data_IF_351976865616
#
_entry.id   IF_351976865616
#
_cell.length_a   1.000
_cell.length_b   1.000
_cell.length_c   1.000
_cell.angle_alpha   90.00
_cell.angle_beta   90.00
_cell.angle_gamma   90.00
#
_symmetry.space_group_name_H-M   'P 1'
#
loop_
_entity.id
_entity.type
_entity.pdbx_description
1 polymer ?
#
# COMPACT_ATOMS: atom_id res chain seq x y z
N UNK A 1 -2.66 22.11 1.59
CA UNK A 1 -2.04 21.17 0.75
C UNK A 1 -2.62 19.40 0.65
N UNK A 2 -3.05 19.56 1.91
CA UNK A 2 -3.81 18.16 1.94
C UNK A 2 -5.46 18.01 1.29
N UNK A 3 -6.05 19.99 1.00
CA UNK A 3 -7.33 19.13 -0.05
C UNK A 3 -6.91 19.11 -0.82
N UNK A 4 -5.65 19.65 -1.63
CA UNK A 4 -5.53 19.28 -3.13
C UNK A 4 -4.61 17.91 -3.64
N UNK A 5 -4.26 17.03 -2.32
CA UNK A 5 -4.44 15.60 -2.69
C UNK A 5 -5.46 14.74 -2.26
N UNK A 6 -6.37 15.52 -1.20
CA UNK A 6 -7.96 15.06 -1.16
C UNK A 6 -8.68 14.69 -2.67
N UNK A 7 -8.57 15.87 -3.21
CA UNK A 7 -9.11 16.23 -4.41
C UNK A 7 -8.55 15.24 -5.76
N UNK A 8 -7.21 15.19 -6.09
CA UNK A 8 -6.73 14.21 -6.76
C UNK A 8 -6.99 12.71 -6.75
N UNK A 9 -6.92 12.71 -5.36
CA UNK A 9 -8.01 11.49 -5.13
C UNK A 9 -9.56 10.68 -5.80
N UNK A 10 -10.25 12.16 -5.56
CA UNK A 10 -11.84 11.99 -5.98
C UNK A 10 -11.84 11.44 -7.85
N UNK A 11 -11.18 12.15 -7.97
CA UNK A 11 -10.76 12.36 -9.68
C UNK A 11 -10.32 10.82 -10.47
N UNK A 12 -10.27 9.89 -9.21
CA UNK A 12 -9.48 8.46 -9.51
C UNK A 12 -8.86 8.10 -11.07
N UNK A 13 -8.12 8.77 -11.86
CA UNK A 13 -7.94 8.85 -12.97
C UNK A 13 -6.22 8.78 -12.80
N UNK A 14 -5.90 10.13 -12.31
CA UNK A 14 -4.62 10.61 -12.04
C UNK A 14 -4.01 9.77 -11.77
N UNK A 15 -2.37 9.75 -12.60
CA UNK A 15 -0.99 9.31 -11.63
C UNK A 15 -0.70 10.11 -10.55
N UNK A 16 -0.64 8.53 -9.26
CA UNK A 16 -0.35 9.32 -7.95
C UNK A 16 0.48 8.29 -7.59
N UNK A 17 1.58 8.80 -6.37
CA UNK A 17 2.21 7.71 -5.22
C UNK A 17 1.87 7.71 -3.83
N UNK A 18 1.50 6.56 -3.20
CA UNK A 18 1.31 6.39 -1.44
C UNK A 18 2.75 5.56 -1.44
N UNK A 19 1.77 5.51 -0.16
CA UNK A 19 2.43 4.38 0.48
C UNK A 19 1.06 3.34 1.65
N UNK A 20 1.31 2.19 1.53
CA UNK A 20 0.57 0.77 2.00
C UNK A 20 1.51 0.53 3.76
N UNK A 21 0.88 0.84 4.52
CA UNK A 21 1.63 0.25 5.58
C UNK A 21 0.86 -0.53 6.69
N UNK A 22 1.26 -1.73 6.31
CA UNK A 22 0.43 -3.04 7.14
C UNK A 22 0.94 -3.43 8.21
N UNK A 23 0.70 -3.82 9.28
CA UNK A 23 1.14 -5.15 10.33
C UNK A 23 0.58 -6.39 10.21
N UNK A 24 1.20 -7.60 10.46
CA UNK A 24 0.93 -8.51 10.58
C UNK A 24 1.70 -9.75 11.16
N UNK A 25 1.54 -10.98 11.74
CA UNK A 25 2.04 -11.88 12.49
C UNK A 25 2.54 -12.52 11.33
N UNK A 26 3.88 -12.75 11.12
CA UNK A 26 4.83 -13.64 10.09
C UNK A 26 4.58 -15.24 10.32
N UNK A 27 3.99 -15.61 11.61
CA UNK A 27 3.39 -17.10 12.01
C UNK A 27 2.37 -17.62 11.67
N UNK A 28 1.69 -16.56 11.02
CA UNK A 28 0.08 -17.07 10.62
C UNK A 28 0.25 -17.49 9.10
N UNK A 29 0.36 -19.06 8.89
CA UNK A 29 0.19 -20.06 7.88
C UNK A 29 -0.29 -18.95 6.67
N UNK A 30 0.32 -19.32 5.48
CA UNK A 30 0.08 -18.76 4.28
C UNK A 30 -0.15 -17.12 4.42
N UNK A 31 -0.20 -16.62 5.29
CA UNK A 31 -0.18 -15.49 4.98
C UNK A 31 0.65 -14.44 4.13
N UNK A 32 1.89 -14.75 4.68
CA UNK A 32 3.31 -14.10 3.72
C UNK A 32 2.97 -14.02 2.54
N UNK A 33 2.89 -15.43 2.33
CA UNK A 33 2.79 -15.79 0.61
C UNK A 33 1.86 -15.46 0.07
N UNK A 34 0.60 -14.94 0.76
CA UNK A 34 -0.40 -14.76 0.65
C UNK A 34 -0.92 -13.05 -0.21
N UNK A 35 0.30 -12.05 0.72
CA UNK A 35 0.50 -10.67 0.80
C UNK A 35 1.64 -11.00 -0.10
N UNK A 36 2.88 -11.55 -0.40
CA UNK A 36 3.84 -11.39 -1.15
C UNK A 36 3.04 -11.77 -2.96
N UNK A 37 2.25 -12.61 -3.11
CA UNK A 37 1.13 -12.81 -4.37
C UNK A 37 0.17 -11.81 -5.25
N UNK A 38 -0.17 -11.00 -3.72
CA UNK A 38 -1.12 -9.65 -3.77
C UNK A 38 -0.02 -8.69 -4.81
N UNK A 39 1.80 -8.62 -4.07
CA UNK A 39 2.18 -7.87 -4.71
C UNK A 39 3.26 -8.03 -5.61
N UNK A 40 3.13 -9.36 -5.82
CA UNK A 40 3.76 -9.73 -7.55
C UNK A 40 2.41 -9.26 -8.58
N UNK A 41 0.95 -9.62 -8.29
CA UNK A 41 0.11 -9.71 -9.46
C UNK A 41 0.17 -8.44 -9.34
N UNK A 42 0.53 -7.20 -8.95
CA UNK A 42 0.54 -6.18 -9.06
C UNK A 42 2.09 -5.40 -9.00
N UNK A 43 2.51 -5.91 -9.75
CA UNK A 43 4.12 -5.48 -9.60
C UNK A 43 4.71 -3.79 -10.36
N UNK A 44 3.79 -3.81 -11.13
CA UNK A 44 3.44 -2.91 -12.16
C UNK A 44 3.39 -1.43 -11.34
N UNK A 45 2.90 -1.74 -10.34
CA UNK A 45 2.72 0.13 -9.51
C UNK A 45 2.88 -0.73 -7.97
N UNK A 46 4.36 -1.53 -7.60
CA UNK A 46 4.48 -1.69 -6.59
C UNK A 46 6.14 -0.94 -6.57
N UNK A 47 7.05 0.17 -6.16
CA UNK A 47 7.79 0.37 -6.37
C UNK A 47 9.04 -0.42 -5.45
N UNK A 48 8.47 -0.65 -4.62
CA UNK A 48 9.75 -1.21 -2.97
C UNK A 48 8.18 -1.37 -2.31
N UNK A 49 9.23 -2.64 -1.37
CA UNK A 49 8.89 -2.96 0.32
C UNK A 49 9.74 -2.66 0.41
N UNK A 50 9.45 -2.19 2.24
CA UNK A 50 10.49 -2.27 3.18
C UNK A 50 9.65 -3.19 4.48
N UNK A 51 10.41 -4.11 4.58
CA UNK A 51 9.99 -5.04 5.69
C UNK A 51 10.52 -4.94 6.93
N UNK A 52 10.06 -4.92 8.32
CA UNK A 52 10.85 -5.18 9.37
C UNK A 52 10.12 -5.86 10.41
N UNK A 53 11.06 -6.73 11.39
CA UNK A 53 10.71 -7.37 12.17
C UNK A 53 10.29 -6.76 13.85
N UNK A 54 9.25 -6.46 14.05
CA UNK A 54 8.54 -5.40 15.36
C UNK A 54 9.45 -6.59 16.20
N UNK A 55 8.84 -8.07 16.23
CA UNK A 55 8.99 -8.51 17.81
C UNK A 55 9.30 -10.25 17.07
N UNK A 56 9.57 -10.79 17.69
CA UNK A 56 9.50 -12.21 17.02
C UNK A 56 8.34 -12.80 16.41
N UNK A 57 7.06 -12.69 16.49
CA UNK A 57 5.53 -12.48 15.63
C UNK A 57 5.19 -11.75 14.82
N UNK A 58 5.22 -10.19 14.86
CA UNK A 58 4.92 -9.58 14.28
C UNK A 58 5.96 -8.52 13.16
N UNK A 59 5.28 -7.85 11.90
CA UNK A 59 6.12 -7.99 11.15
C UNK A 59 5.83 -6.53 10.70
N UNK A 60 6.18 -5.17 10.14
CA UNK A 60 5.51 -4.06 9.33
C UNK A 60 6.29 -4.28 8.32
N UNK A 61 5.32 -3.96 7.33
CA UNK A 61 5.45 -3.58 6.04
C UNK A 61 5.44 -2.29 5.62
N UNK A 62 5.98 -1.43 4.53
CA UNK A 62 5.63 -0.32 4.22
C UNK A 62 5.97 -0.79 2.21
N UNK A 63 4.44 -0.83 1.70
CA UNK A 63 5.09 -0.96 0.12
C UNK A 63 4.73 0.92 -0.29
N UNK A 64 5.72 1.23 -1.14
CA UNK A 64 5.68 2.49 -1.61
C UNK A 64 5.38 1.51 -3.38
N UNK A 65 3.86 2.88 -3.75
CA UNK A 65 2.77 2.24 -4.77
C UNK A 65 2.94 3.33 -5.68
N UNK A 66 2.95 3.25 -6.81
CA UNK A 66 2.68 4.39 -7.83
C UNK A 66 1.91 3.58 -9.00
N UNK A 67 0.81 4.16 -9.70
CA UNK A 67 -0.49 4.06 -10.67
C UNK A 67 -1.11 5.25 -10.60
N UNK A 68 -2.17 4.97 -10.73
CA UNK A 68 -3.81 5.28 -11.14
C UNK A 68 -4.46 5.44 -9.69
N UNK A 69 -4.77 6.60 -8.95
CA UNK A 69 -5.54 6.70 -7.85
C UNK A 69 -6.32 5.88 -7.77
N UNK A 70 -7.23 5.05 -8.17
CA UNK A 70 -8.21 3.75 -8.28
C UNK A 70 -7.85 2.29 -8.06
N UNK A 71 -6.56 2.11 -8.73
CA UNK A 71 -5.69 1.57 -8.67
C UNK A 71 -5.04 0.78 -7.72
N UNK A 72 -4.62 2.28 -6.68
CA UNK A 72 -3.78 1.99 -5.98
C UNK A 72 -5.07 1.74 -4.81
N UNK A 73 -5.88 2.21 -5.00
CA UNK A 73 -6.60 1.97 -3.45
C UNK A 73 -7.52 0.86 -3.72
N UNK A 74 -7.68 -0.26 -5.07
CA UNK A 74 -7.41 -1.54 -4.46
C UNK A 74 -6.86 -2.08 -4.61
N UNK A 75 -5.42 -2.29 -4.38
CA UNK A 75 -4.18 -3.11 -4.25
C UNK A 75 -4.64 -2.63 -2.77
N UNK A 76 -4.29 -1.28 -2.16
CA UNK A 76 -4.22 -1.46 -0.85
C UNK A 76 -5.65 -2.26 0.25
N UNK A 77 -6.90 -1.82 -0.61
CA UNK A 77 -8.06 -2.33 0.11
C UNK A 77 -7.70 -4.06 -0.05
N UNK A 78 -7.56 -4.47 -1.35
CA UNK A 78 -7.11 -6.42 -0.92
C UNK A 78 -6.07 -6.67 -0.02
N UNK A 79 -4.37 -6.18 0.30
CA UNK A 79 -3.90 -5.87 1.12
C UNK A 79 -4.23 -6.06 2.60
N UNK A 80 -4.93 -4.92 2.75
CA UNK A 80 -5.34 -4.31 3.90
C UNK A 80 -6.19 -5.28 4.82
N UNK A 81 -7.42 -5.76 3.37
CA UNK A 81 -8.38 -6.82 4.08
C UNK A 81 -7.81 -7.77 3.73
N UNK A 82 -6.62 -8.56 3.71
CA UNK A 82 -5.92 -9.75 3.70
C UNK A 82 -6.16 -10.46 5.40
N UNK A 83 -7.14 -11.26 5.31
CA UNK A 83 -7.51 -12.47 6.77
C UNK A 83 -6.07 -12.44 7.25
N UNK A 84 -5.69 -11.74 8.38
CA UNK A 84 -4.54 -11.43 9.05
C UNK A 84 -3.71 -10.57 9.46
N UNK A 85 -3.51 -9.58 8.62
CA UNK A 85 -3.31 -8.33 8.44
C UNK A 85 -4.43 -7.60 9.42
N UNK A 86 -3.30 -7.31 10.49
CA UNK A 86 -3.61 -6.69 11.85
C UNK A 86 -4.17 -5.11 11.72
N UNK A 87 -3.10 -4.50 11.09
CA UNK A 87 -3.49 -2.82 10.63
C UNK A 87 -3.06 -2.90 9.15
N UNK A 88 -3.47 -1.83 8.85
CA UNK A 88 -3.44 -1.39 7.56
C UNK A 88 -3.79 -0.11 7.23
N UNK A 89 -2.68 1.25 6.27
CA UNK A 89 -3.45 2.47 5.85
C UNK A 89 -2.85 2.63 4.70
N UNK A 90 -3.39 3.09 3.71
CA UNK A 90 -3.17 3.89 2.80
C UNK A 90 -2.53 5.15 3.00
N UNK A 91 -1.84 5.78 2.59
CA UNK A 91 -1.24 6.86 2.71
C UNK A 91 -1.14 7.42 1.36
N UNK A 92 -1.45 8.32 0.40
CA UNK A 92 -1.42 8.98 -0.86
C UNK A 92 -0.56 9.92 -0.75
N UNK A 93 0.49 10.48 -1.81
CA UNK A 93 1.01 11.45 -1.78
C UNK A 93 0.56 12.23 -3.27
N UNK A 94 1.46 13.42 -3.62
CA UNK A 94 1.56 14.03 -4.88
C UNK A 94 2.80 13.48 -5.65
N UNK A 95 2.55 13.64 -7.31
CA UNK A 95 3.69 13.60 -7.92
C UNK A 95 4.90 14.90 -7.57
N UNK A 96 4.10 15.53 -7.11
CA UNK A 96 5.02 17.27 -7.01
C UNK A 96 4.86 17.73 -8.27
N UNK A 97 4.73 17.49 -9.22
CA UNK A 97 4.36 18.34 -10.47
C UNK A 97 3.59 19.43 -10.86
N UNK A 98 2.71 19.23 -9.82
CA UNK A 98 1.57 20.47 -9.81
C UNK A 98 1.83 21.46 -8.56
N UNK A 99 3.05 21.48 -7.58
CA UNK A 99 3.68 22.37 -6.83
C UNK A 99 4.14 23.20 -6.85
N UNK A 100 5.12 23.32 -8.08
CA UNK A 100 5.75 24.29 -8.59
C UNK A 100 5.28 25.59 -8.83
#
# INVERSE_FOLDING_TARGET
RNNLVEKEWKVGTEETVGTITIIYNHHKRELPDTLTNIQHKYHTSMISTLHVHLDSHNCLEVLVVKGKAGEIKIIADRLIGTKGVMHGKLTIATLGKELS
#
